data_IF_316717758260
#
_entry.id   IF_316717758260
#
_cell.length_a   1.000
_cell.length_b   1.000
_cell.length_c   1.000
_cell.angle_alpha   90.00
_cell.angle_beta   90.00
_cell.angle_gamma   90.00
#
_symmetry.space_group_name_H-M   'P 1'
#
loop_
_entity.id
_entity.type
_entity.pdbx_description
1 polymer ?
#
# COMPACT_ATOMS: atom_id res chain seq x y z
N UNK A 1 -5.18 12.12 2.61
CA UNK A 1 -4.95 11.82 1.43
C UNK A 1 -4.25 12.65 0.45
N UNK A 2 -3.54 11.64 -0.61
CA UNK A 2 -2.84 12.15 -1.42
C UNK A 2 -3.70 13.49 -2.47
N UNK A 3 -3.54 14.74 -2.48
CA UNK A 3 -4.56 15.71 -3.87
C UNK A 3 -4.04 15.84 -5.28
N UNK A 4 -3.03 14.91 -5.64
CA UNK A 4 -1.97 15.61 -6.93
C UNK A 4 -1.56 14.02 -6.91
N UNK A 5 -0.88 14.01 -8.40
CA UNK A 5 -0.11 12.16 -8.59
C UNK A 5 1.17 12.72 -7.56
N UNK A 6 1.92 11.35 -7.65
CA UNK A 6 2.71 10.92 -7.31
C UNK A 6 3.82 11.63 -8.59
N UNK A 7 4.83 12.10 -8.56
CA UNK A 7 6.07 12.54 -9.50
C UNK A 7 6.65 10.70 -10.35
N UNK A 8 6.70 10.99 -11.00
CA UNK A 8 7.35 9.45 -12.03
C UNK A 8 8.43 9.05 -10.91
N UNK A 9 9.65 10.06 -10.32
CA UNK A 9 10.90 9.88 -9.82
C UNK A 9 10.15 9.19 -8.32
N UNK A 10 9.55 9.76 -7.83
CA UNK A 10 9.07 9.07 -6.88
C UNK A 10 8.43 7.75 -6.68
N UNK A 11 7.73 7.58 -8.00
CA UNK A 11 7.23 6.46 -8.29
C UNK A 11 8.44 5.22 -8.53
N UNK A 12 9.54 5.15 -8.51
CA UNK A 12 10.73 4.54 -9.15
C UNK A 12 11.47 4.40 -7.45
N UNK A 13 11.06 5.32 -6.64
CA UNK A 13 11.21 5.17 -5.45
C UNK A 13 10.59 4.14 -4.65
N UNK A 14 9.53 4.30 -4.80
CA UNK A 14 8.67 3.36 -4.39
C UNK A 14 8.58 1.86 -5.16
N UNK A 15 8.70 1.59 -5.94
CA UNK A 15 9.34 0.28 -6.59
C UNK A 15 10.79 0.03 -5.77
N UNK A 16 11.52 0.94 -6.07
CA UNK A 16 12.82 0.36 -5.22
C UNK A 16 12.25 -0.56 -3.63
N UNK A 17 11.90 0.51 -3.09
CA UNK A 17 11.60 -0.16 -1.67
C UNK A 17 10.82 -0.92 -1.38
N UNK A 18 9.73 -1.40 -2.29
CA UNK A 18 8.75 -2.32 -2.46
C UNK A 18 9.75 -3.64 -3.13
N UNK A 19 11.00 -3.51 -3.41
CA UNK A 19 11.58 -4.42 -4.19
C UNK A 19 12.44 -5.33 -2.87
N UNK A 20 12.74 -4.15 -1.98
CA UNK A 20 13.67 -4.48 -0.49
C UNK A 20 12.55 -5.11 -0.18
N UNK A 21 11.51 -4.80 -0.09
CA UNK A 21 10.20 -5.60 1.24
C UNK A 21 9.78 -6.70 0.90
N UNK A 22 9.60 -6.73 -0.62
CA UNK A 22 8.93 -8.25 -1.45
C UNK A 22 9.86 -9.11 -1.75
N UNK A 23 11.32 -8.23 -2.47
CA UNK A 23 12.10 -9.77 -2.90
C UNK A 23 13.22 -9.90 -2.19
N UNK A 24 13.69 -8.75 -1.44
CA UNK A 24 14.74 -9.57 -0.06
C UNK A 24 14.45 -9.47 1.50
N UNK A 25 12.97 -9.50 0.94
CA UNK A 25 12.27 -9.54 3.03
C UNK A 25 12.54 -8.28 4.01
N UNK A 26 13.44 -7.34 3.69
CA UNK A 26 13.26 -6.00 4.46
C UNK A 26 11.84 -5.45 4.70
N UNK A 27 12.33 -5.20 6.30
CA UNK A 27 11.49 -4.22 6.85
C UNK A 27 10.99 -2.87 6.19
N UNK A 28 9.65 -2.80 6.25
CA UNK A 28 9.59 -1.40 5.74
C UNK A 28 10.37 0.05 5.36
N UNK A 29 10.52 0.06 7.46
CA UNK A 29 11.51 0.94 7.87
C UNK A 29 12.85 0.58 8.00
N UNK A 30 13.44 -0.19 7.33
CA UNK A 30 15.04 -0.34 6.76
C UNK A 30 14.99 -0.29 5.65
N UNK A 31 14.08 -0.55 4.05
CA UNK A 31 14.10 -0.42 3.30
C UNK A 31 13.75 1.48 3.18
N UNK A 32 13.11 1.93 3.68
CA UNK A 32 13.11 3.58 3.46
C UNK A 32 14.50 4.49 4.17
N UNK A 33 14.94 3.93 5.73
CA UNK A 33 16.17 4.33 5.76
C UNK A 33 17.13 4.03 4.52
N UNK A 34 17.08 2.58 3.89
CA UNK A 34 18.18 2.81 2.97
C UNK A 34 17.75 3.78 2.17
N UNK A 35 16.79 3.93 1.34
CA UNK A 35 16.72 4.61 0.63
C UNK A 35 16.27 6.01 0.70
N UNK A 36 16.17 6.47 1.67
CA UNK A 36 16.26 8.33 2.22
C UNK A 36 17.75 8.27 2.77
N UNK A 37 18.86 7.56 2.98
CA UNK A 37 19.76 7.98 3.37
C UNK A 37 20.98 8.49 2.19
N UNK A 38 20.58 8.22 0.86
CA UNK A 38 21.42 9.09 0.12
C UNK A 38 20.36 10.34 -0.63
N UNK A 39 20.04 10.44 -0.20
CA UNK A 39 18.83 11.56 -1.05
C UNK A 39 18.33 12.88 -0.79
N UNK A 40 18.85 13.88 -0.51
CA UNK A 40 18.16 14.70 -0.02
C UNK A 40 16.56 14.78 -0.67
N UNK A 41 15.42 14.51 0.18
CA UNK A 41 14.04 14.78 0.73
C UNK A 41 13.77 15.30 1.07
N UNK A 42 12.46 16.25 0.74
CA UNK A 42 11.82 17.62 1.80
C UNK A 42 11.01 16.75 2.64
N UNK A 43 10.63 16.62 3.52
CA UNK A 43 9.83 16.09 4.71
C UNK A 43 8.71 15.99 4.82
N UNK A 44 8.06 16.16 3.31
CA UNK A 44 6.23 16.46 2.45
C UNK A 44 6.76 15.49 1.37
N UNK A 45 7.87 15.15 1.00
CA UNK A 45 8.30 14.18 -0.67
C UNK A 45 8.24 13.08 0.55
N UNK A 46 9.18 12.54 1.36
CA UNK A 46 9.05 11.50 2.31
C UNK A 46 8.05 11.06 2.98
N UNK A 47 6.97 11.66 3.36
CA UNK A 47 6.17 11.84 3.99
C UNK A 47 4.82 11.11 2.72
N UNK A 48 4.73 11.51 1.45
CA UNK A 48 4.41 11.66 0.11
C UNK A 48 4.56 9.66 0.41
N UNK A 49 5.81 9.48 -0.32
CA UNK A 49 6.54 8.19 -0.49
C UNK A 49 6.34 7.13 0.74
N UNK A 50 6.01 7.07 1.82
CA UNK A 50 6.02 6.22 3.11
C UNK A 50 4.70 5.91 3.12
N UNK A 51 3.93 7.46 2.99
CA UNK A 51 2.09 6.91 2.38
C UNK A 51 1.51 6.20 1.53
N UNK A 52 2.04 6.40 0.20
CA UNK A 52 2.08 5.82 -0.94
C UNK A 52 2.27 4.05 -0.98
N UNK A 53 3.36 3.52 -0.81
CA UNK A 53 4.01 2.47 -0.04
C UNK A 53 3.17 1.77 0.93
N UNK A 54 3.18 2.13 2.18
CA UNK A 54 2.43 1.84 3.11
C UNK A 54 0.70 1.45 2.76
N UNK A 55 0.43 2.53 2.26
CA UNK A 55 -1.12 1.93 1.83
C UNK A 55 -1.17 0.88 0.30
N UNK A 56 -0.17 0.80 -0.28
CA UNK A 56 0.47 -0.04 -1.51
C UNK A 56 -0.03 -1.72 -0.44
N UNK A 57 1.08 -1.60 0.19
CA UNK A 57 1.52 -2.85 1.00
C UNK A 57 0.58 -3.23 1.85
N UNK A 58 -0.33 -2.08 2.41
CA UNK A 58 -1.23 -2.32 3.16
C UNK A 58 -2.35 -3.53 2.85
N UNK A 59 -2.95 -2.94 1.33
CA UNK A 59 -3.92 -3.35 0.61
C UNK A 59 -3.49 -4.08 -0.81
N UNK A 60 -2.44 -5.21 -0.70
CA UNK A 60 -1.33 -5.23 -1.37
C UNK A 60 -2.11 -6.43 -2.64
N UNK A 61 -3.34 -7.77 -1.55
CA UNK A 61 -3.58 -8.40 -2.57
C UNK A 61 -4.74 -7.48 -3.55
N UNK A 62 -5.45 -6.60 -2.76
CA UNK A 62 -6.66 -5.81 -3.40
C UNK A 62 -5.76 -5.49 -5.02
N UNK A 63 -4.74 -4.73 -4.98
CA UNK A 63 -4.13 -3.96 -5.98
C UNK A 63 -3.80 -5.16 -6.92
N UNK A 64 -3.14 -6.59 -6.58
CA UNK A 64 -2.97 -7.58 -7.16
C UNK A 64 -4.29 -7.98 -7.95
N UNK A 65 -5.66 -8.06 -7.23
CA UNK A 65 -6.63 -8.51 -7.75
C UNK A 65 -7.44 -7.66 -9.19
N UNK A 66 -7.47 -6.26 -8.58
CA UNK A 66 -7.71 -5.33 -9.44
C UNK A 66 -6.40 -4.69 -10.86
N UNK A 67 -5.66 -5.30 -10.60
CA UNK A 67 -4.75 -5.47 -11.78
C UNK A 67 -4.65 -7.16 -12.80
N UNK A 68 -5.06 -7.68 -11.89
CA UNK A 68 -5.04 -9.28 -12.47
C UNK A 68 -3.71 -10.01 -12.39
N UNK A 69 -2.45 -9.29 -10.93
CA UNK A 69 -1.42 -9.50 -11.10
C UNK A 69 -1.48 -10.35 -9.96
N UNK A 70 -0.63 -11.60 -9.99
CA UNK A 70 -0.41 -12.83 -9.09
C UNK A 70 0.95 -11.82 -8.04
N UNK A 71 0.09 -12.33 -6.55
CA UNK A 71 0.77 -11.30 -5.70
C UNK A 71 2.55 -12.32 -5.71
N UNK A 72 3.02 -13.32 -5.98
CA UNK A 72 3.82 -13.65 -6.24
C UNK A 72 5.01 -12.63 -6.93
N UNK A 73 4.07 -12.15 -7.72
CA UNK A 73 4.46 -10.70 -9.24
C UNK A 73 4.55 -9.76 -8.57
N UNK A 74 4.36 -9.48 -7.74
CA UNK A 74 4.04 -8.13 -7.27
C UNK A 74 5.21 -7.04 -7.33
N UNK A 75 5.89 -7.45 -6.66
CA UNK A 75 8.20 -7.02 -6.71
C UNK A 75 8.28 -6.72 -8.34
N UNK A 76 7.99 -7.59 -9.16
CA UNK A 76 8.23 -7.30 -10.57
C UNK A 76 7.29 -6.40 -11.54
N UNK A 77 6.19 -5.74 -10.51
CA UNK A 77 4.97 -4.53 -10.83
C UNK A 77 4.41 -4.19 -10.28
N UNK A 78 5.46 -3.11 -10.23
CA UNK A 78 4.82 -2.22 -9.19
C UNK A 78 4.26 -0.96 -9.70
N UNK A 79 5.00 -0.60 -10.87
CA UNK A 79 4.54 0.09 -11.77
C UNK A 79 2.59 0.42 -12.31
N UNK A 80 2.29 -0.91 -12.61
CA UNK A 80 0.61 -1.64 -12.76
C UNK A 80 0.12 -1.08 -11.70
N UNK A 81 0.33 -1.58 -10.19
CA UNK A 81 -0.05 -1.43 -8.45
C UNK A 81 -0.21 0.07 -8.55
N UNK A 82 0.93 0.97 -8.47
CA UNK A 82 0.71 2.09 -8.05
C UNK A 82 -0.15 2.98 -9.16
N UNK A 83 -0.80 1.99 -10.59
CA UNK A 83 -2.09 2.83 -11.38
C UNK A 83 -2.95 2.04 -10.90
N UNK A 84 -3.11 1.50 -10.34
CA UNK A 84 -4.52 0.78 -9.42
C UNK A 84 -4.46 1.55 -8.50
N UNK A 85 -3.41 2.31 -7.62
CA UNK A 85 -3.70 2.68 -6.33
C UNK A 85 -4.14 4.09 -6.52
N UNK A 86 -3.58 4.63 -7.49
CA UNK A 86 -4.31 6.01 -8.28
C UNK A 86 -5.58 5.93 -8.48
N UNK A 87 -5.89 4.97 -9.31
CA UNK A 87 -7.45 4.95 -9.89
C UNK A 87 -8.43 4.45 -8.78
N UNK A 88 -8.04 3.69 -7.94
CA UNK A 88 -8.75 3.62 -6.60
C UNK A 88 -9.03 4.71 -5.87
N UNK A 89 -8.11 5.44 -5.44
CA UNK A 89 -7.63 7.08 -4.94
C UNK A 89 -8.56 8.04 -5.61
N UNK A 90 -8.96 7.30 -6.91
CA UNK A 90 -9.28 8.97 -7.77
C UNK A 90 -8.75 10.00 -7.67
N UNK A 91 -7.46 9.45 -8.31
CA UNK A 91 -6.08 10.52 -8.35
C UNK A 91 -5.38 10.49 -9.44
N UNK A 92 -4.73 11.37 -10.19
CA UNK A 92 -4.31 11.19 -11.78
C UNK A 92 -3.32 10.54 -11.74
N UNK A 93 -3.82 9.44 -12.80
CA UNK A 93 -2.67 8.89 -12.65
C UNK A 93 -0.88 10.08 -13.16
N UNK A 94 0.30 8.81 -12.62
CA UNK A 94 1.43 9.32 -13.31
C UNK A 94 1.63 9.57 -14.79
N UNK A 95 2.54 10.24 -15.20
CA UNK A 95 2.97 10.28 -16.83
C UNK A 95 3.96 8.79 -16.81
N UNK A 96 3.73 8.24 -16.91
CA UNK A 96 4.46 6.90 -17.19
C UNK A 96 4.38 5.31 -18.10
N UNK A 97 5.52 5.28 -18.77
CA UNK A 97 5.13 4.38 -20.04
C UNK A 97 4.26 3.30 -19.45
N UNK A 98 4.10 2.51 -18.44
CA UNK A 98 3.28 1.97 -18.41
C UNK A 98 1.99 2.21 -18.36
N UNK A 99 1.44 3.10 -18.32
CA UNK A 99 0.44 3.59 -18.11
C UNK A 99 -0.48 3.16 -19.46
N UNK A 100 -0.15 2.90 -20.35
CA UNK A 100 -0.37 2.67 -21.91
C UNK A 100 -0.91 1.11 -21.79
N UNK A 101 -0.88 0.42 -20.71
CA UNK A 101 -1.28 -1.25 -20.64
C UNK A 101 -2.03 -0.99 -19.34
N UNK A 102 -2.42 0.03 -19.23
CA UNK A 102 -3.39 0.17 -18.26
C UNK A 102 -4.95 0.18 -18.66
N UNK A 103 -5.64 -1.06 -18.59
CA UNK A 103 -7.15 -1.44 -18.78
C UNK A 103 -8.07 -0.91 -17.77
N UNK A 104 -8.49 0.19 -17.96
CA UNK A 104 -9.78 1.15 -16.79
C UNK A 104 -10.81 0.14 -16.99
N UNK A 105 -11.39 -0.05 -18.19
CA UNK A 105 -12.59 -0.93 -18.10
C UNK A 105 -12.23 -2.11 -17.34
N UNK A 106 -11.33 -2.99 -17.60
CA UNK A 106 -11.38 -4.15 -16.38
C UNK A 106 -11.17 -3.91 -14.96
N UNK A 107 -10.32 -2.70 -15.08
CA UNK A 107 -9.92 -2.62 -13.43
C UNK A 107 -11.01 -1.91 -12.98
N UNK A 108 -12.36 -1.40 -13.36
CA UNK A 108 -13.49 -1.38 -13.08
C UNK A 108 -14.65 -1.95 -12.89
N UNK A 109 -14.18 -3.19 -13.59
CA UNK A 109 -15.39 -4.36 -13.74
C UNK A 109 -14.40 -5.10 -12.28
N UNK A 110 -13.42 -5.25 -12.40
CA UNK A 110 -12.84 -5.96 -11.04
C UNK A 110 -13.19 -5.21 -9.77
N UNK A 111 -13.10 -3.75 -9.41
CA UNK A 111 -13.69 -3.29 -8.48
C UNK A 111 -14.84 -3.33 -8.23
N UNK A 112 -15.38 -3.29 -9.09
CA UNK A 112 -16.75 -3.83 -8.49
C UNK A 112 -17.30 -5.37 -8.55
N UNK A 113 -16.51 -5.81 -8.56
CA UNK A 113 -16.56 -7.63 -7.96
C UNK A 113 -16.25 -7.54 -6.64
N UNK A 114 -14.86 -7.00 -6.19
CA UNK A 114 -14.10 -6.66 -4.99
C UNK A 114 -14.88 -5.97 -4.05
N UNK A 115 -15.97 -5.02 -4.24
CA UNK A 115 -16.30 -4.23 -3.14
C UNK A 115 -17.72 -5.43 -3.03
N UNK A 116 -17.92 -6.47 -3.57
CA UNK A 116 -18.46 -7.95 -3.03
C UNK A 116 -18.17 -8.44 -1.90
N UNK A 117 -16.69 -8.67 -1.59
CA UNK A 117 -16.06 -9.20 -1.09
C UNK A 117 -14.90 -8.59 0.23
N UNK A 118 -15.60 -7.78 1.14
CA UNK A 118 -15.00 -7.04 2.67
C UNK A 118 -13.36 -7.70 2.80
N UNK A 119 -13.32 -9.35 2.89
CA UNK A 119 -11.90 -9.24 2.99
C UNK A 119 -11.10 -8.79 2.11
N UNK A 120 -11.67 -9.00 0.94
CA UNK A 120 -10.61 -8.51 -0.43
C UNK A 120 -10.42 -7.01 -0.36
N UNK A 121 -11.69 -6.24 0.29
CA UNK A 121 -11.31 -4.61 -0.29
C UNK A 121 -10.64 -4.34 1.23
N UNK A 122 -10.19 -5.21 2.06
CA UNK A 122 -9.35 -4.61 3.23
C UNK A 122 -7.88 -5.21 2.79
N UNK A 123 -8.10 -6.13 1.77
CA UNK A 123 -6.52 -6.34 1.09
C UNK A 123 -6.03 -7.69 2.02
N UNK A 124 -7.15 -8.28 2.68
CA UNK A 124 -6.36 -9.35 3.64
C UNK A 124 -5.97 -10.69 2.73
N UNK A 125 -4.52 -11.40 2.92
CA UNK A 125 -4.77 -12.31 2.20
C UNK A 125 -5.20 -13.61 3.28
N UNK A 126 -5.11 -14.71 2.16
CA UNK A 126 -6.18 -16.23 2.63
C UNK A 126 -5.68 -16.62 3.22
N UNK A 127 -4.36 -16.88 3.98
CA UNK A 127 -4.09 -17.44 5.08
C UNK A 127 -4.01 -16.55 6.39
N UNK A 128 -4.18 -14.86 6.09
CA UNK A 128 -4.36 -14.17 7.45
C UNK A 128 -5.61 -14.17 7.65
N UNK A 129 -6.92 -14.71 6.59
CA UNK A 129 -8.22 -14.50 6.64
C UNK A 129 -8.70 -15.78 7.27
N UNK A 130 -8.15 -17.05 6.87
CA UNK A 130 -8.06 -18.13 7.64
C UNK A 130 -7.84 -18.30 9.26
N UNK A 131 -7.00 -17.95 9.46
CA UNK A 131 -5.54 -17.63 11.16
C UNK A 131 -6.90 -17.30 11.79
N UNK A 132 -7.29 -15.67 11.02
CA UNK A 132 -8.04 -14.72 12.10
C UNK A 132 -9.21 -15.28 12.30
N UNK A 133 -10.59 -16.32 11.56
CA UNK A 133 -11.08 -16.44 11.53
C UNK A 133 -11.19 -17.73 12.66
N UNK A 134 -10.45 -18.59 12.45
CA UNK A 134 -10.20 -19.59 13.32
C UNK A 134 -9.65 -19.22 14.85
N UNK A 135 -8.68 -18.24 14.91
CA UNK A 135 -8.59 -17.62 16.84
C UNK A 135 -9.58 -16.90 17.28
N UNK A 136 -10.16 -15.86 16.50
CA UNK A 136 -10.91 -14.45 16.56
C UNK A 136 -12.58 -14.37 16.73
N UNK A 137 -12.85 -15.63 15.67
CA UNK A 137 -14.17 -16.33 14.93
C UNK A 137 -15.27 -14.59 15.10
N UNK A 138 -15.97 -14.47 15.81
CA UNK A 138 -17.24 -12.93 15.31
C UNK A 138 -16.39 -11.77 15.79
N UNK A 139 -15.04 -11.86 15.98
CA UNK A 139 -14.48 -10.38 16.28
C UNK A 139 -13.26 -10.41 15.37
N UNK A 140 -13.14 -11.32 14.23
CA UNK A 140 -12.16 -11.21 13.43
C UNK A 140 -12.30 -10.28 12.09
N UNK A 141 -13.85 -9.81 11.84
CA UNK A 141 -14.22 -9.02 11.19
C UNK A 141 -13.96 -7.58 11.36
N UNK A 142 -14.12 -7.12 12.61
CA UNK A 142 -13.54 -5.61 12.92
C UNK A 142 -12.14 -5.42 13.20
N UNK A 143 -11.64 -6.57 13.64
CA UNK A 143 -9.80 -6.42 13.69
C UNK A 143 -9.31 -6.18 12.26
N UNK A 144 -9.67 -7.05 11.59
CA UNK A 144 -9.36 -7.07 9.73
C UNK A 144 -9.68 -5.68 9.36
N UNK A 145 -10.79 -5.11 9.51
CA UNK A 145 -11.16 -3.59 9.15
C UNK A 145 -10.23 -2.87 9.63
N UNK A 146 -9.95 -3.33 11.13
CA UNK A 146 -9.18 -2.22 11.48
C UNK A 146 -7.63 -1.57 11.37
N UNK A 147 -7.01 -3.37 10.91
CA UNK A 147 -6.01 -3.52 10.08
C UNK A 147 -5.73 -2.49 8.79
N UNK A 148 -6.99 -2.86 8.19
CA UNK A 148 -6.97 -1.82 6.67
C UNK A 148 -6.61 -0.66 6.51
N UNK A 149 -6.77 -0.04 8.20
CA UNK A 149 -6.88 1.75 8.12
C UNK A 149 -4.81 2.04 8.25
N UNK A 150 -5.45 3.27 8.03
CA UNK A 150 -3.65 4.12 8.38
C UNK A 150 -4.41 4.05 9.46
N UNK A 151 -2.82 3.83 10.08
CA UNK A 151 -2.41 3.78 11.37
C UNK A 151 -2.48 5.21 12.43
N UNK A 152 -2.75 5.84 13.67
CA UNK A 152 -2.79 6.92 14.57
C UNK A 152 -1.53 6.98 14.81
N UNK A 153 -1.29 7.99 14.76
CA UNK A 153 0.48 8.43 15.89
C UNK A 153 -0.08 8.80 17.18
N UNK A 154 0.52 7.60 17.84
CA UNK A 154 0.28 7.45 19.53
C UNK A 154 1.91 8.15 19.98
N UNK A 155 1.75 8.82 21.39
CA UNK A 155 2.84 9.18 21.86
C UNK A 155 2.83 9.02 23.02
N UNK A 156 3.89 8.18 23.72
CA UNK A 156 3.79 8.30 25.17
C UNK A 156 4.91 9.67 25.57
N UNK A 157 4.25 10.36 26.06
CA UNK A 157 5.52 11.66 27.18
C UNK A 157 5.88 10.78 27.92
N UNK A 158 7.45 11.16 28.09
CA UNK A 158 8.20 10.71 29.56
C UNK A 158 7.85 12.04 30.77
N UNK A 159 6.80 11.61 31.59
CA UNK A 159 6.33 11.92 32.67
C UNK A 159 7.67 12.30 33.28
N UNK A 160 8.85 11.90 33.36
CA UNK A 160 10.53 12.29 34.44
C UNK A 160 10.70 13.39 33.89
N UNK A 161 10.27 13.80 32.57
CA UNK A 161 11.14 14.70 31.62
C UNK A 161 9.87 16.23 32.01
N UNK A 162 8.35 16.17 31.39
CA UNK A 162 7.76 16.77 31.07
C UNK A 162 6.45 16.59 31.48
N UNK A 163 5.18 17.48 31.61
CA UNK A 163 4.03 16.75 31.74
C UNK A 163 3.05 16.52 30.82
N UNK A 164 2.04 15.66 30.47
CA UNK A 164 1.01 15.25 29.49
C UNK A 164 0.44 17.00 28.52
#
# INVERSE_FOLDING_TARGET
>A
MLKSPLLPRFGDLVVAIVDDVLGQGLTLDRAYARHFSGIELKPQEQARIALVTGDLLRRLSLYCFLTGIQVRQAEKNVWPLLHSWHAFHKIDQPNHPTLDRFNEEAFRRRLTEAKKNPVLMDGCPAWLEKLGSEQLGDAWPAERAALAWMPKRYLRVNTLKCTR
#
